data_IF_411781370455
#
_entry.id   IF_411781370455
#
_cell.length_a   1.000
_cell.length_b   1.000
_cell.length_c   1.000
_cell.angle_alpha   90.00
_cell.angle_beta   90.00
_cell.angle_gamma   90.00
#
_symmetry.space_group_name_H-M   'P 1'
#
loop_
_entity.id
_entity.type
_entity.pdbx_description
1 polymer ?
#
# COMPACT_ATOMS: atom_id res chain seq x y z
N UNK A 1 17.67 24.53 15.83
CA UNK A 1 18.25 24.65 14.49
C UNK A 1 18.27 23.30 14.16
N UNK A 2 17.51 23.06 13.16
CA UNK A 2 17.15 21.36 13.04
C UNK A 2 17.97 20.73 11.68
N UNK A 3 18.73 19.89 11.43
CA UNK A 3 19.15 19.44 10.59
C UNK A 3 18.77 17.97 11.12
N UNK A 4 17.84 17.07 10.40
CA UNK A 4 17.40 15.70 9.77
C UNK A 4 17.15 15.74 8.38
N UNK A 5 18.19 14.98 7.48
CA UNK A 5 17.72 15.00 6.13
C UNK A 5 16.89 14.13 5.70
N UNK A 6 15.92 15.21 4.94
CA UNK A 6 14.16 14.65 4.59
C UNK A 6 14.76 13.42 3.09
N UNK A 7 14.91 12.43 3.91
CA UNK A 7 15.02 10.84 3.08
C UNK A 7 13.99 10.98 1.60
N UNK A 8 14.24 11.31 0.41
CA UNK A 8 13.36 11.25 -0.75
C UNK A 8 14.16 10.20 -1.60
N UNK A 9 13.26 8.66 -0.95
CA UNK A 9 13.16 7.70 -1.92
C UNK A 9 12.73 7.84 -3.24
N UNK A 10 13.23 8.32 -4.35
CA UNK A 10 12.78 8.67 -5.45
C UNK A 10 12.44 6.96 -6.37
N UNK A 11 11.14 6.48 -5.67
CA UNK A 11 10.52 5.14 -6.36
C UNK A 11 10.46 5.58 -7.89
N UNK A 12 11.33 4.47 -8.86
CA UNK A 12 10.43 4.91 -10.60
C UNK A 12 9.37 4.01 -10.48
N UNK A 13 8.22 4.30 -11.37
CA UNK A 13 6.92 3.86 -11.68
C UNK A 13 7.66 2.55 -12.16
N UNK A 14 8.53 2.18 -12.94
CA UNK A 14 8.30 0.71 -13.86
C UNK A 14 8.79 -0.23 -12.49
N UNK A 15 9.04 -0.11 -11.01
CA UNK A 15 9.25 -0.95 -10.35
C UNK A 15 8.03 -1.49 -9.47
N UNK A 16 7.01 -0.77 -9.47
CA UNK A 16 5.73 -1.35 -9.23
C UNK A 16 5.01 -2.13 -9.80
N UNK A 17 4.89 -2.55 -10.93
CA UNK A 17 4.66 -3.36 -12.05
C UNK A 17 5.40 -4.49 -11.45
N UNK A 18 6.49 -4.92 -11.45
CA UNK A 18 7.68 -5.77 -11.07
C UNK A 18 7.20 -6.35 -9.26
N UNK A 19 6.78 -5.42 -8.11
CA UNK A 19 6.67 -5.61 -7.00
C UNK A 19 5.02 -6.20 -6.52
N UNK A 20 4.03 -6.08 -7.54
CA UNK A 20 2.65 -5.94 -7.83
C UNK A 20 2.68 -7.64 -8.44
N UNK A 21 3.42 -7.51 -9.68
CA UNK A 21 3.94 -9.51 -10.36
C UNK A 21 4.28 -10.08 -9.27
N UNK A 22 5.54 -9.66 -8.69
CA UNK A 22 5.91 -10.19 -7.35
C UNK A 22 5.45 -11.28 -6.20
N UNK A 23 4.44 -10.38 -5.99
CA UNK A 23 3.05 -10.18 -5.08
C UNK A 23 1.95 -11.09 -5.26
N UNK A 24 1.86 -11.37 -6.89
CA UNK A 24 0.73 -12.55 -7.72
C UNK A 24 -0.30 -11.59 -7.91
N UNK A 25 -0.53 -9.99 -7.87
CA UNK A 25 -1.28 -8.99 -8.40
C UNK A 25 -1.06 -8.38 -9.84
N UNK A 26 -1.88 -8.70 -10.55
CA UNK A 26 -2.14 -8.40 -12.19
C UNK A 26 -2.04 -7.21 -11.92
N UNK A 27 -1.68 -5.93 -12.16
CA UNK A 27 -1.39 -4.45 -12.23
C UNK A 27 -1.74 -3.98 -13.88
N UNK A 28 -2.78 -3.25 -13.81
CA UNK A 28 -3.56 -2.65 -15.39
C UNK A 28 -3.97 -1.81 -15.14
N UNK A 29 -2.91 -0.77 -15.37
CA UNK A 29 -3.45 1.38 -14.98
C UNK A 29 -3.16 1.68 -16.85
N UNK A 30 -3.99 2.52 -16.48
CA UNK A 30 -3.78 3.46 -17.78
C UNK A 30 -3.26 4.24 -18.30
N UNK A 31 -2.00 4.25 -17.71
CA UNK A 31 -1.08 4.61 -17.53
C UNK A 31 0.09 4.53 -16.57
N UNK A 32 1.33 4.79 -17.08
CA UNK A 32 2.57 4.59 -15.78
C UNK A 32 2.54 5.58 -14.38
N UNK A 33 1.98 6.71 -14.86
CA UNK A 33 1.75 7.55 -13.72
C UNK A 33 0.66 6.90 -12.76
N UNK A 34 -0.18 6.33 -13.07
CA UNK A 34 -1.65 6.15 -11.90
C UNK A 34 -1.24 4.81 -11.03
N UNK A 35 -0.72 3.86 -11.69
CA UNK A 35 0.06 3.27 -10.67
C UNK A 35 1.14 3.92 -9.59
N UNK A 36 1.74 5.23 -10.22
CA UNK A 36 3.03 5.31 -9.24
C UNK A 36 2.36 6.20 -8.52
N UNK A 37 1.51 6.60 -8.36
CA UNK A 37 0.57 7.78 -7.36
C UNK A 37 0.03 6.86 -6.41
N UNK A 38 -0.56 5.44 -6.52
CA UNK A 38 -1.17 4.51 -5.17
C UNK A 38 0.08 4.02 -3.97
N UNK A 39 0.40 4.22 -3.79
CA UNK A 39 1.52 4.45 -2.53
C UNK A 39 1.01 3.90 -1.86
N UNK A 40 1.07 2.65 -1.15
CA UNK A 40 0.63 1.52 0.07
C UNK A 40 1.84 2.55 0.89
N UNK A 41 3.14 2.52 0.67
CA UNK A 41 3.55 3.13 1.78
C UNK A 41 3.20 4.48 2.34
N UNK A 42 2.29 5.21 1.59
CA UNK A 42 1.70 6.56 2.24
C UNK A 42 0.51 5.60 3.26
N UNK A 43 0.40 4.74 3.48
CA UNK A 43 -0.68 4.58 4.32
C UNK A 43 -0.09 3.67 5.61
N UNK A 44 -1.25 4.06 6.86
CA UNK A 44 -0.51 2.93 7.48
C UNK A 44 -1.05 1.79 7.38
N UNK A 45 -0.09 0.82 8.54
CA UNK A 45 -0.70 -0.95 8.07
C UNK A 45 -2.04 -1.03 9.14
N UNK A 46 -2.93 -1.62 7.31
CA UNK A 46 -4.13 -1.54 7.83
C UNK A 46 -4.55 -2.63 8.54
N UNK A 47 -3.73 -3.70 8.89
CA UNK A 47 -3.74 -4.55 9.94
C UNK A 47 -3.91 -3.94 11.58
N UNK A 48 -3.34 -2.68 11.79
CA UNK A 48 -3.07 -1.93 13.04
C UNK A 48 -4.40 -1.57 13.28
N UNK A 49 -5.01 -0.82 11.98
CA UNK A 49 -6.18 -0.13 12.32
C UNK A 49 -7.46 -0.96 12.76
N UNK A 50 -7.32 -2.44 11.58
CA UNK A 50 -8.65 -3.57 11.97
C UNK A 50 -8.62 -3.87 13.30
N UNK A 51 -7.27 -4.05 13.72
CA UNK A 51 -6.98 -4.38 15.44
C UNK A 51 -7.79 -3.59 16.46
N UNK A 52 -6.96 -2.01 16.26
CA UNK A 52 -7.82 -1.22 16.86
C UNK A 52 -9.30 -1.38 16.89
N UNK A 53 -10.48 -1.45 15.80
CA UNK A 53 -11.35 -1.10 15.80
C UNK A 53 -11.91 -2.44 16.34
N UNK A 54 -11.74 -3.64 16.26
CA UNK A 54 -11.63 -4.73 16.48
C UNK A 54 -11.89 -4.62 17.97
N UNK A 55 -10.73 -4.41 18.78
CA UNK A 55 -10.94 -4.71 20.05
C UNK A 55 -11.49 -3.56 20.73
N UNK A 56 -11.65 -2.16 20.01
CA UNK A 56 -12.69 -1.09 20.57
C UNK A 56 -14.20 -2.22 20.51
N UNK A 57 -14.84 -3.38 20.02
CA UNK A 57 -15.76 -3.82 19.73
C UNK A 57 -16.47 -2.83 18.97
N UNK A 58 -16.12 -1.72 18.18
CA UNK A 58 -16.89 -1.04 17.21
C UNK A 58 -17.33 -2.03 15.89
N UNK A 59 -16.24 -3.00 15.72
CA UNK A 59 -16.56 -3.71 14.42
C UNK A 59 -16.37 -5.30 14.50
N UNK A 60 -16.68 -6.19 14.06
CA UNK A 60 -16.06 -7.81 13.66
C UNK A 60 -15.62 -7.89 12.78
N UNK A 61 -14.30 -8.69 12.70
CA UNK A 61 -13.59 -9.17 12.38
C UNK A 61 -13.88 -10.39 11.07
N UNK A 62 -14.35 -10.42 10.01
CA UNK A 62 -15.02 -11.48 9.07
C UNK A 62 -14.42 -12.12 8.43
N UNK A 63 -13.33 -11.49 7.11
CA UNK A 63 -12.38 -11.95 6.50
C UNK A 63 -11.56 -11.15 5.85
N UNK A 64 -10.41 -11.58 6.00
CA UNK A 64 -9.22 -10.96 5.14
C UNK A 64 -9.25 -11.24 3.77
N UNK A 65 -9.19 -10.83 2.71
CA UNK A 65 -9.02 -10.25 1.59
C UNK A 65 -7.64 -10.69 1.08
N UNK A 66 -7.42 -11.00 -0.46
CA UNK A 66 -5.61 -10.65 -1.23
C UNK A 66 -6.38 -10.56 -2.14
N UNK A 67 -5.54 -9.64 -2.77
CA UNK A 67 -5.66 -8.53 -3.98
C UNK A 67 -5.21 -9.91 -5.27
N UNK A 68 -6.10 -9.71 -6.12
CA UNK A 68 -5.24 -10.94 -7.45
C UNK A 68 -5.13 -9.59 -8.53
N UNK A 69 -5.40 -8.84 -8.67
CA UNK A 69 -5.00 -7.48 -9.98
C UNK A 69 -5.86 -6.27 -9.66
N UNK A 70 -5.34 -5.48 -10.11
CA UNK A 70 -5.81 -4.03 -9.70
C UNK A 70 -5.73 -3.06 -10.83
#
# INVERSE_FOLDING_TARGET
MPQSTRNRRKHHPGRRSVELEDAGVVARARGRRGLAEEQPAAYKRVDDVVACVAAAGLARKVARLRPMGV
#
